data_IF_646688766614
#
_entry.id   IF_646688766614
#
_cell.length_a   1.000
_cell.length_b   1.000
_cell.length_c   1.000
_cell.angle_alpha   90.00
_cell.angle_beta   90.00
_cell.angle_gamma   90.00
#
_symmetry.space_group_name_H-M   'P 1'
#
loop_
_entity.id
_entity.type
_entity.pdbx_description
1 polymer ?
#
# COMPACT_ATOMS: atom_id res chain seq x y z
N UNK A 1 -32.68 32.34 -55.63
CA UNK A 1 -32.70 31.81 -54.39
C UNK A 1 -31.21 32.35 -53.35
N UNK A 2 -29.85 32.00 -53.67
CA UNK A 2 -28.49 32.02 -53.51
C UNK A 2 -28.72 33.51 -52.81
N UNK A 3 -28.83 34.49 -54.31
CA UNK A 3 -28.49 36.02 -53.81
C UNK A 3 -29.77 37.04 -52.94
N UNK A 4 -30.98 36.54 -52.52
CA UNK A 4 -31.55 37.07 -51.49
C UNK A 4 -31.18 36.62 -49.87
N UNK A 5 -30.32 35.49 -49.80
CA UNK A 5 -30.13 34.44 -48.51
C UNK A 5 -28.23 35.77 -48.30
N UNK A 6 -27.54 36.22 -49.61
CA UNK A 6 -26.54 36.58 -49.11
C UNK A 6 -27.12 37.88 -48.75
N UNK A 7 -27.59 39.19 -49.72
CA UNK A 7 -28.19 40.54 -49.53
C UNK A 7 -28.79 40.06 -47.99
N UNK A 8 -29.63 39.11 -47.15
CA UNK A 8 -30.04 39.25 -45.37
C UNK A 8 -29.15 39.18 -44.94
N UNK A 9 -27.90 38.52 -45.21
CA UNK A 9 -26.87 38.34 -44.55
C UNK A 9 -25.55 39.51 -44.70
N UNK A 10 -25.77 40.59 -45.23
CA UNK A 10 -24.88 41.93 -45.74
C UNK A 10 -26.08 42.94 -44.47
N UNK A 11 -27.46 42.79 -44.86
CA UNK A 11 -28.17 43.87 -44.12
C UNK A 11 -27.63 43.15 -42.10
N UNK A 12 -27.56 42.02 -41.99
CA UNK A 12 -27.10 41.53 -40.65
C UNK A 12 -25.65 41.71 -40.24
N UNK A 13 -24.83 42.41 -40.89
CA UNK A 13 -23.60 42.74 -40.49
C UNK A 13 -24.13 43.38 -38.86
N UNK A 14 -23.04 42.94 -37.57
CA UNK A 14 -23.15 43.50 -36.14
C UNK A 14 -22.11 44.26 -36.58
N UNK A 15 -23.11 45.92 -35.90
CA UNK A 15 -22.59 47.08 -36.17
C UNK A 15 -21.29 46.93 -35.59
N UNK A 16 -20.05 48.19 -36.61
CA UNK A 16 -18.21 47.71 -36.03
C UNK A 16 -18.22 48.26 -34.40
N UNK A 17 -19.26 48.74 -33.91
CA UNK A 17 -19.34 49.39 -32.79
C UNK A 17 -19.58 48.10 -31.47
N UNK A 18 -20.61 46.90 -32.09
CA UNK A 18 -20.68 46.28 -31.58
C UNK A 18 -19.16 44.85 -31.54
N UNK A 19 -18.37 44.79 -32.86
CA UNK A 19 -17.37 43.87 -32.70
C UNK A 19 -16.13 44.47 -32.17
N UNK A 20 -16.27 45.76 -31.86
CA UNK A 20 -15.29 46.61 -31.43
C UNK A 20 -15.45 46.60 -29.73
N UNK A 21 -16.89 46.20 -28.76
CA UNK A 21 -16.57 46.51 -27.91
C UNK A 21 -16.70 44.88 -27.65
N UNK A 22 -16.99 43.25 -28.36
CA UNK A 22 -16.73 42.16 -28.62
C UNK A 22 -15.27 42.10 -27.76
N UNK A 23 -14.65 42.74 -29.20
CA UNK A 23 -13.10 42.62 -29.10
C UNK A 23 -12.33 43.05 -27.55
N UNK A 24 -12.94 44.22 -27.27
CA UNK A 24 -12.53 45.04 -25.86
C UNK A 24 -13.02 44.00 -24.96
N UNK A 25 -13.65 43.34 -24.48
CA UNK A 25 -14.43 42.63 -24.12
C UNK A 25 -13.40 41.30 -23.85
N UNK A 26 -13.02 40.87 -24.71
CA UNK A 26 -12.13 39.45 -25.48
C UNK A 26 -10.51 40.06 -24.50
N UNK A 27 -10.32 41.10 -25.25
CA UNK A 27 -8.97 41.64 -24.68
C UNK A 27 -8.81 42.01 -23.24
N UNK A 28 -10.05 42.46 -22.35
CA UNK A 28 -10.44 42.76 -21.33
C UNK A 28 -10.25 41.17 -20.35
N UNK A 29 -10.36 40.14 -20.74
CA UNK A 29 -10.62 38.65 -19.98
C UNK A 29 -9.39 38.11 -20.55
N UNK A 30 -8.45 38.39 -21.57
CA UNK A 30 -7.21 37.78 -21.32
C UNK A 30 -6.26 38.65 -20.99
N UNK A 31 -6.12 39.78 -20.43
CA UNK A 31 -5.70 40.69 -19.66
C UNK A 31 -5.71 40.15 -18.26
N UNK A 32 -7.10 39.95 -18.05
CA UNK A 32 -7.30 39.12 -16.92
C UNK A 32 -7.09 37.97 -16.48
N UNK A 33 -6.85 36.87 -17.49
CA UNK A 33 -6.19 35.68 -17.28
C UNK A 33 -4.91 35.63 -17.40
N UNK A 34 -4.60 36.55 -18.01
CA UNK A 34 -2.80 36.93 -18.20
C UNK A 34 -2.06 37.41 -16.60
N UNK A 35 -3.00 37.90 -16.01
CA UNK A 35 -2.70 38.81 -14.24
C UNK A 35 -2.78 37.66 -13.22
N UNK A 36 -3.81 36.41 -14.01
CA UNK A 36 -4.24 35.03 -12.80
C UNK A 36 -3.02 33.98 -13.03
N UNK A 37 -2.33 34.37 -14.34
CA UNK A 37 -1.25 33.80 -14.83
C UNK A 37 0.20 34.10 -14.40
N UNK A 38 0.13 34.68 -13.26
CA UNK A 38 1.09 35.46 -12.60
C UNK A 38 2.17 34.13 -11.99
N UNK A 39 2.78 33.58 -12.85
CA UNK A 39 4.21 33.28 -13.43
C UNK A 39 4.99 32.74 -11.77
N UNK A 40 3.88 31.95 -10.89
CA UNK A 40 4.48 30.60 -9.96
C UNK A 40 5.12 29.65 -10.64
N UNK A 41 6.03 29.97 -11.69
CA UNK A 41 7.35 28.28 -11.50
C UNK A 41 7.87 28.41 -10.53
N UNK A 42 6.92 28.07 -9.39
CA UNK A 42 7.38 27.27 -8.53
C UNK A 42 7.43 26.07 -8.76
N UNK A 43 9.15 25.72 -8.87
CA UNK A 43 9.99 24.13 -9.52
C UNK A 43 9.14 23.35 -8.39
N UNK A 44 8.48 22.33 -8.72
CA UNK A 44 7.61 21.94 -8.01
C UNK A 44 8.17 20.74 -6.85
N UNK A 45 9.61 21.12 -6.96
CA UNK A 45 10.41 20.89 -5.91
C UNK A 45 11.40 21.81 -5.75
N UNK A 46 11.86 22.03 -4.56
CA UNK A 46 13.32 22.46 -4.50
C UNK A 46 14.25 21.84 -4.64
N UNK A 47 15.06 23.17 -5.28
CA UNK A 47 16.54 22.35 -5.82
C UNK A 47 17.32 21.57 -5.47
N UNK A 48 17.41 22.13 -4.20
CA UNK A 48 18.24 21.04 -3.28
C UNK A 48 16.91 19.81 -3.00
N UNK A 49 16.22 19.20 -3.22
CA UNK A 49 15.60 18.00 -3.41
C UNK A 49 15.93 17.12 -5.01
N UNK A 50 16.02 17.67 -5.47
CA UNK A 50 16.31 17.66 -7.41
C UNK A 50 17.01 17.18 -7.26
N UNK A 51 18.59 17.66 -6.54
CA UNK A 51 19.94 17.42 -6.42
C UNK A 51 20.05 16.19 -5.84
N UNK A 52 19.36 16.45 -4.31
CA UNK A 52 19.14 14.75 -3.59
C UNK A 52 18.66 13.78 -4.53
N UNK A 53 17.87 13.96 -5.27
CA UNK A 53 17.35 12.77 -5.66
C UNK A 53 18.17 12.58 -7.16
N UNK A 54 18.91 13.15 -7.58
CA UNK A 54 19.78 13.19 -8.49
C UNK A 54 21.60 12.37 -8.36
N UNK A 55 21.41 12.88 -6.85
CA UNK A 55 22.32 12.21 -5.76
C UNK A 55 22.07 10.05 -5.80
N UNK A 56 21.06 10.04 -5.82
CA UNK A 56 20.36 8.62 -5.70
C UNK A 56 20.31 8.42 -3.84
N UNK A 57 20.04 9.95 -2.92
CA UNK A 57 20.07 9.94 -1.59
C UNK A 57 18.38 9.93 -1.31
N UNK A 58 18.38 8.84 -0.10
CA UNK A 58 16.93 8.38 0.17
C UNK A 58 16.30 9.69 0.90
N UNK A 59 14.89 10.34 0.68
CA UNK A 59 14.66 11.41 1.05
C UNK A 59 13.46 11.03 2.26
N UNK A 60 13.62 11.68 3.21
CA UNK A 60 12.51 11.16 4.64
C UNK A 60 11.79 12.65 4.73
N UNK A 61 10.64 12.27 5.00
CA UNK A 61 9.39 13.47 4.92
C UNK A 61 10.05 14.84 5.61
N UNK A 62 10.75 14.73 6.61
CA UNK A 62 11.59 16.02 7.30
C UNK A 62 12.61 16.88 6.67
N UNK A 63 12.93 16.25 5.30
CA UNK A 63 14.02 17.06 4.38
C UNK A 63 13.38 17.58 3.49
N UNK A 64 11.71 17.80 3.71
CA UNK A 64 11.15 18.64 2.56
C UNK A 64 10.57 19.70 3.09
N UNK A 65 10.18 20.79 2.73
CA UNK A 65 9.79 22.24 3.31
C UNK A 65 8.49 21.89 3.23
N UNK A 66 7.86 22.54 4.09
CA UNK A 66 6.41 22.66 4.58
C UNK A 66 5.12 23.16 3.34
N UNK A 67 5.78 23.60 2.66
CA UNK A 67 4.82 23.55 1.13
C UNK A 67 5.04 22.35 0.52
N UNK A 68 5.84 21.97 0.18
CA UNK A 68 6.27 20.20 -0.25
C UNK A 68 5.15 19.52 0.82
N UNK A 69 5.60 19.35 1.74
CA UNK A 69 4.95 18.18 2.86
C UNK A 69 3.19 18.50 2.25
N UNK A 70 2.73 19.29 2.57
CA UNK A 70 1.54 20.17 2.25
C UNK A 70 0.84 19.67 0.68
N UNK A 71 1.54 19.73 -0.38
CA UNK A 71 1.04 19.10 -1.66
C UNK A 71 1.16 17.87 -1.44
N UNK A 72 2.38 17.55 -1.06
CA UNK A 72 2.30 15.81 -0.84
C UNK A 72 1.47 15.05 0.02
N UNK A 73 0.86 15.93 1.19
CA UNK A 73 -0.52 15.67 1.63
C UNK A 73 -1.77 15.68 0.77
N UNK A 74 -1.81 16.51 0.45
CA UNK A 74 -2.60 16.89 -0.97
C UNK A 74 -2.73 15.60 -2.08
N UNK A 75 -1.79 15.59 -2.64
CA UNK A 75 -1.72 14.68 -3.49
C UNK A 75 -2.16 13.18 -2.30
N UNK A 76 -1.38 13.13 -1.74
CA UNK A 76 -1.80 11.37 -0.64
C UNK A 76 -3.68 11.46 -0.61
N UNK A 77 -4.40 12.89 0.00
CA UNK A 77 -5.51 12.85 -0.11
C UNK A 77 -6.39 12.91 -1.17
N UNK A 78 -6.04 13.19 -2.53
CA UNK A 78 -6.30 12.87 -3.39
C UNK A 78 -6.34 11.58 -4.45
N UNK A 79 -5.57 11.04 -3.90
CA UNK A 79 -5.29 9.48 -3.70
C UNK A 79 -4.84 9.08 -5.38
N UNK A 80 -4.40 10.32 -5.87
CA UNK A 80 -2.99 10.47 -6.85
C UNK A 80 -1.81 9.39 -6.69
N UNK A 81 -0.89 9.49 -5.41
CA UNK A 81 0.04 8.25 -4.76
C UNK A 81 -0.26 7.33 -5.20
N UNK A 82 -1.63 6.79 -4.95
CA UNK A 82 -2.58 5.66 -4.56
C UNK A 82 -1.68 4.45 -6.02
N UNK A 83 -1.77 5.29 -7.25
CA UNK A 83 -1.35 4.51 -8.88
C UNK A 83 0.00 4.31 -8.75
N UNK A 84 0.55 4.78 -8.14
CA UNK A 84 2.17 4.63 -7.95
C UNK A 84 2.64 3.32 -7.09
N UNK A 85 1.79 3.13 -6.33
CA UNK A 85 2.14 2.05 -5.32
C UNK A 85 1.50 0.58 -5.98
N UNK A 86 2.13 -0.43 -5.83
CA UNK A 86 2.18 -1.55 -6.55
C UNK A 86 1.05 -2.49 -5.44
N UNK A 87 0.23 -2.76 -5.60
CA UNK A 87 -0.70 -3.80 -4.15
C UNK A 87 0.10 -4.87 -4.24
N UNK A 88 0.14 -5.13 -2.85
CA UNK A 88 0.89 -6.60 -2.62
C UNK A 88 -0.04 -7.59 -3.37
N UNK A 89 0.49 -8.41 -3.72
CA UNK A 89 -0.29 -9.86 -4.04
C UNK A 89 0.42 -11.11 -3.17
N UNK A 90 -0.58 -11.79 -2.08
CA UNK A 90 -0.46 -12.04 -1.63
C UNK A 90 0.43 -13.64 -2.27
N UNK A 91 1.35 -13.87 -0.97
CA UNK A 91 2.46 -14.86 -1.44
C UNK A 91 1.85 -16.53 -1.67
N UNK A 92 0.21 -16.79 -1.23
CA UNK A 92 -0.43 -18.01 -1.17
C UNK A 92 -1.36 -17.94 -2.58
N UNK A 93 -1.96 -16.35 -3.16
CA UNK A 93 -2.16 -16.40 -4.69
C UNK A 93 -1.38 -16.48 -5.67
N UNK A 94 -0.02 -16.75 -5.56
CA UNK A 94 1.13 -17.07 -6.53
C UNK A 94 1.29 -18.22 -7.28
N UNK A 95 1.63 -18.85 -8.31
CA UNK A 95 1.48 -20.42 -8.62
C UNK A 95 2.41 -21.17 -8.01
N UNK A 96 3.79 -20.77 -7.80
CA UNK A 96 4.61 -20.92 -6.80
C UNK A 96 4.14 -21.59 -5.72
N UNK A 97 3.15 -21.30 -5.24
CA UNK A 97 2.28 -21.44 -3.71
C UNK A 97 1.82 -22.74 -4.18
N UNK A 98 1.60 -23.45 -5.26
CA UNK A 98 0.67 -24.38 -5.54
C UNK A 98 1.39 -25.45 -5.95
N UNK A 99 3.03 -25.42 -5.71
CA UNK A 99 4.08 -26.27 -6.05
C UNK A 99 4.33 -26.47 -4.44
N UNK A 100 4.22 -25.74 -3.49
CA UNK A 100 4.76 -27.00 -2.01
C UNK A 100 3.73 -27.70 -1.84
N UNK A 101 3.98 -28.91 -1.68
CA UNK A 101 3.49 -30.73 -0.66
C UNK A 101 4.33 -30.30 0.55
N UNK A 102 3.42 -30.49 1.70
CA UNK A 102 3.72 -31.19 2.38
C UNK A 102 3.53 -32.46 2.91
N UNK A 103 4.71 -33.07 4.05
CA UNK A 103 4.02 -34.64 3.79
C UNK A 103 3.44 -34.84 5.30
N UNK A 104 2.72 -35.97 5.33
CA UNK A 104 1.73 -35.84 6.56
C UNK A 104 2.28 -35.22 8.36
N UNK A 105 3.68 -35.43 7.91
CA UNK A 105 4.79 -35.33 8.96
C UNK A 105 5.12 -33.78 9.26
N UNK A 106 4.28 -33.14 8.03
CA UNK A 106 4.64 -31.55 7.90
C UNK A 106 6.09 -31.08 7.15
N UNK A 107 7.09 -32.36 6.99
CA UNK A 107 8.00 -31.65 5.92
C UNK A 107 7.50 -31.43 4.92
N UNK A 108 8.93 -30.69 4.42
CA UNK A 108 8.76 -29.71 3.05
C UNK A 108 9.13 -31.14 2.05
N UNK A 109 8.21 -31.25 1.11
CA UNK A 109 8.54 -32.70 0.11
C UNK A 109 9.00 -32.00 -1.34
N UNK A 110 8.95 -31.22 -1.50
CA UNK A 110 9.77 -30.34 -2.79
C UNK A 110 10.51 -29.22 -2.23
N UNK A 111 12.17 -29.30 -2.22
CA UNK A 111 12.36 -28.54 -2.14
C UNK A 111 12.99 -28.09 -3.56
N UNK A 112 13.19 -26.26 -3.65
CA UNK A 112 13.65 -25.86 -5.21
C UNK A 112 14.88 -25.89 -5.11
N UNK A 113 15.91 -26.65 -5.64
CA UNK A 113 16.85 -27.03 -5.88
C UNK A 113 18.03 -24.93 -6.30
N UNK A 114 18.10 -24.70 -5.52
CA UNK A 114 19.06 -23.42 -5.95
C UNK A 114 20.02 -23.67 -6.87
N UNK A 115 20.66 -23.16 -7.72
CA UNK A 115 21.44 -23.62 -8.77
C UNK A 115 23.04 -23.59 -7.86
N UNK A 116 23.41 -22.91 -6.94
CA UNK A 116 24.14 -22.71 -6.20
C UNK A 116 24.55 -24.00 -5.29
N UNK A 117 23.90 -25.24 -5.78
CA UNK A 117 24.71 -26.53 -4.16
C UNK A 117 25.19 -26.97 -6.03
N UNK A 118 25.53 -26.94 -6.83
CA UNK A 118 25.96 -27.66 -8.49
C UNK A 118 27.38 -27.03 -8.99
N UNK A 119 27.88 -25.45 -8.41
CA UNK A 119 28.52 -24.69 -8.99
C UNK A 119 29.36 -23.59 -7.94
N UNK A 120 30.78 -23.83 -7.80
CA UNK A 120 31.37 -22.59 -7.53
C UNK A 120 31.21 -21.64 -6.99
N UNK A 121 31.53 -21.68 -5.47
CA UNK A 121 31.46 -20.19 -4.83
C UNK A 121 31.97 -18.69 -5.71
N UNK A 122 30.84 -18.24 -5.77
CA UNK A 122 30.62 -16.66 -5.96
C UNK A 122 30.31 -15.72 -4.82
N UNK A 123 30.58 -14.15 -4.87
CA UNK A 123 30.42 -13.66 -3.58
C UNK A 123 28.93 -13.84 -3.16
N UNK A 124 29.02 -13.94 -2.28
CA UNK A 124 27.55 -13.82 -1.27
C UNK A 124 26.66 -12.45 -1.15
N UNK A 125 25.96 -12.19 -2.37
CA UNK A 125 25.22 -11.02 -2.14
C UNK A 125 23.66 -11.58 -1.04
N UNK A 126 24.16 -11.53 0.28
CA UNK A 126 22.68 -11.42 1.07
C UNK A 126 21.10 -10.67 0.83
N UNK A 127 20.99 -11.39 -0.32
CA UNK A 127 19.44 -10.70 -0.43
C UNK A 127 18.81 -10.93 0.99
N UNK A 128 18.32 -9.77 0.89
CA UNK A 128 17.18 -10.34 2.20
C UNK A 128 16.10 -10.93 1.90
N UNK A 129 15.23 -12.42 2.64
CA UNK A 129 14.55 -12.17 1.95
C UNK A 129 13.37 -11.23 1.62
N UNK A 130 12.84 -11.44 0.54
CA UNK A 130 11.69 -10.58 0.28
C UNK A 130 10.62 -10.58 0.44
N UNK A 131 10.10 -9.63 0.93
CA UNK A 131 8.84 -10.21 2.18
C UNK A 131 7.53 -10.32 1.14
N UNK A 132 7.62 -10.75 -0.06
CA UNK A 132 7.02 -10.85 -1.13
C UNK A 132 7.12 -12.68 -1.58
N UNK A 133 8.18 -12.28 -0.73
CA UNK A 133 8.91 -14.09 -0.85
C UNK A 133 7.82 -15.40 -0.18
N UNK A 134 7.57 -16.17 -0.96
CA UNK A 134 6.96 -17.40 -0.07
C UNK A 134 7.61 -18.23 1.10
N UNK A 135 7.58 -18.21 2.33
CA UNK A 135 7.85 -18.52 3.34
C UNK A 135 8.41 -19.86 3.46
N UNK A 136 9.80 -20.63 3.61
CA UNK A 136 10.47 -21.79 3.37
C UNK A 136 9.50 -23.01 4.51
N UNK A 137 9.65 -24.12 3.65
CA UNK A 137 8.89 -24.45 4.56
C UNK A 137 9.90 -25.22 5.60
N UNK A 138 8.80 -25.97 6.89
CA UNK A 138 9.73 -26.37 7.76
C UNK A 138 10.89 -27.40 7.24
N UNK A 139 11.75 -27.58 7.48
CA UNK A 139 12.83 -29.13 6.96
C UNK A 139 12.97 -30.30 7.84
N UNK A 140 12.29 -30.03 9.02
CA UNK A 140 12.08 -30.98 9.87
C UNK A 140 10.64 -31.49 10.20
N UNK A 141 10.02 -32.40 10.71
CA UNK A 141 8.62 -32.99 10.28
C UNK A 141 8.46 -31.59 12.15
N UNK A 142 7.11 -31.61 11.89
CA UNK A 142 6.71 -30.73 12.88
C UNK A 142 6.46 -31.62 14.59
N UNK A 143 6.93 -31.73 15.35
CA UNK A 143 6.17 -32.31 16.51
C UNK A 143 4.85 -32.60 16.80
N UNK A 144 3.79 -33.57 17.19
CA UNK A 144 2.83 -33.74 17.29
C UNK A 144 2.06 -32.94 18.88
N UNK A 145 1.51 -32.09 18.48
CA UNK A 145 1.32 -31.61 19.14
C UNK A 145 0.28 -31.68 21.28
N UNK A 146 0.24 -33.12 21.14
CA UNK A 146 0.31 -33.76 22.10
C UNK A 146 2.21 -33.79 22.97
N UNK A 147 3.22 -33.99 22.13
CA UNK A 147 4.15 -33.72 22.68
C UNK A 147 4.49 -32.74 23.43
N UNK A 148 3.75 -31.76 22.53
CA UNK A 148 4.04 -30.08 22.91
C UNK A 148 3.26 -29.72 24.50
N UNK A 149 1.71 -30.30 24.31
CA UNK A 149 1.19 -30.02 25.94
C UNK A 149 1.47 -31.58 26.63
N UNK A 150 0.90 -30.81 27.83
CA UNK A 150 0.71 -32.05 28.69
C UNK A 150 -0.98 -32.45 28.89
N UNK A 151 -1.94 -31.58 28.27
CA UNK A 151 -2.84 -31.78 28.14
C UNK A 151 -3.35 -32.42 26.82
N UNK A 152 -4.42 -33.05 26.78
CA UNK A 152 -4.73 -33.03 25.45
C UNK A 152 -5.63 -31.95 25.11
N UNK A 153 -5.09 -31.84 23.31
CA UNK A 153 -5.10 -30.55 22.84
C UNK A 153 -6.53 -30.33 22.13
N UNK A 154 -6.82 -29.42 22.46
CA UNK A 154 -8.52 -28.20 22.68
C UNK A 154 -9.12 -29.25 21.06
N UNK A 155 -10.54 -29.63 20.81
CA UNK A 155 -10.89 -29.78 19.68
C UNK A 155 -11.19 -28.64 19.09
N UNK A 156 -11.24 -27.20 19.75
CA UNK A 156 -11.36 -26.03 19.22
C UNK A 156 -10.71 -25.60 19.27
N UNK A 157 -9.26 -26.15 19.09
CA UNK A 157 -8.06 -25.55 18.07
C UNK A 157 -8.08 -24.91 16.55
N UNK A 158 -9.29 -25.86 15.55
CA UNK A 158 -9.07 -25.49 14.29
C UNK A 158 -10.14 -24.04 14.68
N UNK A 159 -10.98 -24.12 15.26
CA UNK A 159 -11.82 -23.09 15.10
C UNK A 159 -11.00 -21.65 15.37
N UNK A 160 -10.08 -21.91 16.49
CA UNK A 160 -9.16 -20.82 17.17
C UNK A 160 -8.21 -20.34 15.97
N UNK A 161 -7.47 -21.59 15.06
CA UNK A 161 -7.21 -21.28 13.87
C UNK A 161 -7.66 -20.07 12.68
N UNK A 162 -8.79 -20.15 12.81
CA UNK A 162 -9.82 -19.13 12.07
C UNK A 162 -9.18 -17.83 12.20
N UNK A 163 -9.40 -17.61 13.28
CA UNK A 163 -9.29 -16.13 14.15
C UNK A 163 -7.58 -15.80 14.00
N UNK A 164 -6.74 -17.13 14.01
CA UNK A 164 -5.43 -16.75 13.80
C UNK A 164 -4.93 -16.11 12.65
N UNK A 165 -5.68 -16.79 11.16
CA UNK A 165 -5.52 -16.47 9.79
C UNK A 165 -6.13 -15.45 9.54
N UNK A 166 -7.17 -15.08 9.98
CA UNK A 166 -7.71 -13.91 10.15
C UNK A 166 -7.19 -12.74 10.07
N UNK A 167 -6.38 -12.57 11.49
CA UNK A 167 -5.48 -11.44 12.18
C UNK A 167 -4.49 -11.23 11.11
N UNK A 168 -3.53 -12.25 10.89
CA UNK A 168 -2.30 -12.65 9.60
C UNK A 168 -3.10 -12.01 8.48
N UNK A 169 -3.88 -12.70 8.17
CA UNK A 169 -4.47 -11.71 6.64
C UNK A 169 -4.42 -10.47 6.60
N UNK A 170 -5.39 -9.86 7.34
CA UNK A 170 -5.56 -8.65 7.70
C UNK A 170 -4.00 -7.83 7.99
N UNK A 171 -3.37 -7.93 9.37
CA UNK A 171 -2.08 -7.41 9.58
C UNK A 171 -1.46 -7.62 8.19
N UNK A 172 -1.26 -8.53 7.23
CA UNK A 172 0.09 -8.55 6.19
C UNK A 172 -1.25 -7.54 4.80
N UNK A 173 -1.84 -7.59 4.66
CA UNK A 173 -2.96 -6.42 4.14
C UNK A 173 -2.49 -5.08 4.44
N UNK A 174 -2.87 -4.75 5.74
CA UNK A 174 -2.98 -3.34 5.98
C UNK A 174 -0.80 -2.94 5.61
N UNK A 175 -0.07 -3.82 6.02
CA UNK A 175 0.94 -3.50 5.38
C UNK A 175 1.99 -3.76 4.03
N UNK A 176 0.51 -3.86 3.68
CA UNK A 176 1.02 -4.15 2.39
C UNK A 176 2.01 -5.33 1.53
N UNK A 177 2.03 -6.08 3.02
CA UNK A 177 3.27 -6.90 2.93
C UNK A 177 4.38 -7.15 3.54
N UNK A 178 4.61 -6.00 3.96
CA UNK A 178 5.69 -5.18 4.47
C UNK A 178 5.24 -4.93 5.88
N UNK A 179 5.31 -6.14 6.51
CA UNK A 179 5.54 -6.33 8.33
C UNK A 179 6.46 -6.13 8.88
N UNK A 180 7.84 -5.96 8.62
CA UNK A 180 9.06 -5.16 8.92
C UNK A 180 9.10 -3.71 9.16
N UNK A 181 8.09 -3.21 8.22
CA UNK A 181 8.28 -1.95 8.04
C UNK A 181 7.47 -1.30 9.44
N UNK A 182 8.30 -1.07 10.45
CA UNK A 182 7.84 0.22 11.54
C UNK A 182 8.15 1.70 11.31
N UNK A 183 7.01 2.08 10.66
CA UNK A 183 6.63 3.35 10.26
C UNK A 183 6.53 4.30 10.70
N UNK A 184 7.26 3.99 12.48
CA UNK A 184 7.90 4.75 13.35
C UNK A 184 9.03 4.48 13.82
N UNK A 185 9.86 3.59 13.57
CA UNK A 185 10.99 3.41 13.79
C UNK A 185 11.81 3.93 13.21
N UNK A 186 12.22 4.26 11.86
CA UNK A 186 12.25 5.24 10.68
C UNK A 186 13.10 6.53 10.99
N UNK A 187 12.16 6.86 12.11
CA UNK A 187 12.51 8.06 12.66
C UNK A 187 13.56 8.43 13.31
N UNK A 188 13.56 7.05 14.79
CA UNK A 188 14.75 7.43 15.69
C UNK A 188 15.99 6.56 15.48
N UNK A 189 17.10 7.57 15.01
CA UNK A 189 18.47 7.31 14.87
C UNK A 189 19.36 6.45 14.20
N UNK A 190 18.36 5.93 12.75
CA UNK A 190 19.11 5.17 11.64
C UNK A 190 19.77 4.04 11.79
N UNK A 191 19.15 3.56 13.11
CA UNK A 191 20.13 2.06 13.53
C UNK A 191 18.22 1.13 12.61
N UNK A 192 18.76 0.83 11.27
CA UNK A 192 18.04 0.06 10.66
C UNK A 192 17.76 -1.81 11.36
N UNK A 193 17.24 -1.53 12.50
CA UNK A 193 16.44 -2.78 13.10
C UNK A 193 14.83 -2.10 12.51
N UNK A 194 14.42 -2.67 11.28
CA UNK A 194 12.70 -2.60 11.27
C UNK A 194 12.59 -3.49 12.30
N UNK A 195 12.14 -2.81 13.76
CA UNK A 195 11.20 -3.79 14.53
C UNK A 195 10.21 -4.15 14.23
N UNK A 196 9.45 -5.34 14.10
CA UNK A 196 8.01 -5.77 13.65
C UNK A 196 6.96 -5.64 14.67
N UNK A 197 7.20 -4.99 15.92
CA UNK A 197 6.46 -4.80 16.97
C UNK A 197 5.10 -3.79 16.50
N UNK A 198 4.62 -3.04 15.66
CA UNK A 198 3.89 -2.71 14.90
C UNK A 198 3.03 -3.62 14.82
N UNK A 199 3.75 -4.85 13.51
CA UNK A 199 2.31 -5.45 12.69
C UNK A 199 2.16 -6.54 13.69
N UNK A 200 3.02 -7.08 14.71
CA UNK A 200 2.61 -8.01 16.20
C UNK A 200 1.87 -7.43 16.74
N UNK A 201 1.43 -5.88 17.03
CA UNK A 201 0.64 -5.49 17.98
C UNK A 201 -0.76 -5.39 16.99
N UNK A 202 -0.46 -5.05 15.81
CA UNK A 202 -1.83 -5.02 14.94
C UNK A 202 -2.74 -6.72 15.06
N UNK A 203 -1.54 -7.61 15.05
CA UNK A 203 -1.84 -9.25 14.72
C UNK A 203 -2.90 -9.73 16.28
N UNK A 204 -2.46 -9.05 17.48
CA UNK A 204 -2.39 -9.53 18.76
C UNK A 204 -3.77 -8.61 19.53
N UNK A 205 -4.21 -7.57 18.73
CA UNK A 205 -4.87 -6.79 18.94
C UNK A 205 -6.56 -6.88 18.01
N UNK A 206 -5.94 -7.37 16.88
CA UNK A 206 -7.18 -8.21 15.81
C UNK A 206 -7.81 -9.46 16.55
N UNK A 207 -6.48 -9.92 17.19
CA UNK A 207 -7.54 -11.75 17.40
C UNK A 207 -7.91 -11.84 18.69
N UNK A 208 -8.67 -11.89 18.73
CA UNK A 208 -9.56 -12.13 20.16
C UNK A 208 -8.85 -13.07 20.87
N UNK A 209 -8.70 -14.39 20.09
CA UNK A 209 -7.69 -15.76 20.62
C UNK A 209 -6.54 -15.41 21.24
N UNK A 210 -6.24 -14.75 20.61
CA UNK A 210 -4.55 -14.21 21.32
C UNK A 210 -4.61 -13.56 21.97
N UNK A 211 -4.82 -11.94 21.90
CA UNK A 211 -5.36 -10.88 22.44
C UNK A 211 -6.01 -11.02 23.69
N UNK A 212 -7.46 -11.58 24.14
CA UNK A 212 -8.12 -11.83 25.01
C UNK A 212 -7.97 -13.20 25.70
N UNK A 213 -8.02 -14.54 25.33
CA UNK A 213 -7.95 -15.24 25.29
C UNK A 213 -9.29 -16.07 25.41
N UNK A 214 -9.83 -15.32 24.25
CA UNK A 214 -11.49 -15.78 23.59
C UNK A 214 -11.76 -17.21 23.12
N UNK A 215 -12.52 -17.87 23.34
CA UNK A 215 -13.34 -19.54 23.32
C UNK A 215 -14.08 -19.38 21.96
N UNK A 216 -13.96 -19.02 20.74
CA UNK A 216 -15.01 -19.25 19.99
C UNK A 216 -15.23 -20.53 19.66
N UNK A 217 -16.66 -21.04 19.89
CA UNK A 217 -17.00 -22.48 19.92
C UNK A 217 -17.37 -22.75 18.51
N UNK A 218 -17.39 -21.81 17.76
CA UNK A 218 -17.73 -21.75 16.69
C UNK A 218 -17.12 -21.45 15.30
N UNK A 219 -16.75 -21.37 13.81
CA UNK A 219 -16.14 -20.76 12.38
C UNK A 219 -17.30 -19.66 12.61
N UNK A 220 -18.09 -19.15 12.36
CA UNK A 220 -19.12 -18.07 12.02
C UNK A 220 -18.60 -16.97 13.32
N UNK A 221 -18.88 -17.63 14.54
CA UNK A 221 -18.65 -16.82 15.72
C UNK A 221 -17.24 -16.32 15.47
N UNK A 222 -16.20 -17.00 15.44
CA UNK A 222 -14.82 -16.26 15.00
C UNK A 222 -14.60 -15.43 13.51
N UNK A 223 -15.54 -15.46 12.94
CA UNK A 223 -15.33 -14.88 11.60
C UNK A 223 -15.76 -13.71 12.14
N UNK A 224 -17.07 -13.48 12.95
CA UNK A 224 -18.07 -12.38 13.20
C UNK A 224 -17.15 -11.36 14.14
N UNK A 225 -16.87 -12.09 15.39
CA UNK A 225 -15.75 -11.20 16.13
C UNK A 225 -14.44 -10.50 15.34
N UNK A 226 -13.69 -10.68 14.44
CA UNK A 226 -12.90 -10.57 13.17
C UNK A 226 -13.58 -9.59 12.60
N UNK A 227 -14.80 -9.35 12.03
CA UNK A 227 -15.34 -8.70 10.93
C UNK A 227 -15.42 -7.13 11.78
N UNK A 228 -15.70 -7.77 13.13
CA UNK A 228 -16.96 -6.59 13.92
C UNK A 228 -15.30 -6.36 14.48
N UNK A 229 -14.36 -6.53 14.73
CA UNK A 229 -12.96 -5.82 14.92
C UNK A 229 -12.53 -5.06 13.82
N UNK A 230 -12.24 -5.45 12.35
CA UNK A 230 -12.38 -5.13 11.34
C UNK A 230 -12.81 -3.25 10.91
N UNK A 231 -14.16 -3.83 11.94
CA UNK A 231 -15.66 -2.34 11.22
C UNK A 231 -14.69 -1.60 12.08
N UNK A 232 -14.40 -1.74 13.13
CA UNK A 232 -14.20 -1.28 14.97
C UNK A 232 -13.41 0.20 13.88
N UNK A 233 -14.02 1.72 15.37
CA UNK A 233 -13.20 2.75 15.03
C UNK A 233 -11.82 3.03 14.87
N UNK A 234 -10.82 2.05 15.57
CA UNK A 234 -9.67 1.84 15.04
C UNK A 234 -8.82 1.50 13.74
N UNK A 235 -9.90 1.33 13.11
CA UNK A 235 -9.65 0.53 11.18
C UNK A 235 -10.28 1.28 10.42
N UNK A 236 -11.16 2.44 10.74
CA UNK A 236 -11.68 2.99 9.94
C UNK A 236 -11.25 3.60 8.60
N UNK A 237 -9.63 4.20 9.00
CA UNK A 237 -9.09 4.78 7.78
C UNK A 237 -8.26 3.99 7.14
N UNK A 238 -8.15 2.89 7.62
CA UNK A 238 -7.27 1.93 6.63
C UNK A 238 -7.94 0.76 5.15
N UNK A 239 -9.25 1.04 4.97
CA UNK A 239 -10.06 0.78 4.29
C UNK A 239 -10.11 2.29 3.03
N UNK A 240 -9.24 2.39 2.68
CA UNK A 240 -9.04 3.33 1.33
C UNK A 240 -9.75 2.91 0.07
N UNK A 241 -11.35 3.51 0.18
CA UNK A 241 -12.07 3.82 -1.17
C UNK A 241 -12.97 5.06 -0.47
N UNK A 242 -12.96 6.15 -0.92
CA UNK A 242 -14.26 6.94 -1.09
C UNK A 242 -13.48 8.01 -2.75
#
# INVERSE_FOLDING_TARGET
MRENVMDELKQTQPEDQSKKKMLDIHKRLHLEQEMESDGEDESMLSEELIQKVMSGEEIKIEDLSDDEVKRFRQALASGELSKMIEPWTPWWKKPSARMKTLSPDGSQLVRQVREEDTATSGPMTDQEPSINEMPEGPESPLPALKQLTRAEPSPLLAVHLVDILYSYCFTLRLYNGDWHSDPLGACNNGDWHSDPLGACTVALSMSKVMGEDAKPETVPEALTACIEETCSPAYRHTGGFR
#
